data_IF_889092394300
#
_entry.id   IF_889092394300
#
_cell.length_a   1.000
_cell.length_b   1.000
_cell.length_c   1.000
_cell.angle_alpha   90.00
_cell.angle_beta   90.00
_cell.angle_gamma   90.00
#
_symmetry.space_group_name_H-M   'P 1'
#
loop_
_entity.id
_entity.type
_entity.pdbx_description
1 polymer ?
#
# COMPACT_ATOMS: atom_id res chain seq x y z
N UNK A 1 -8.12 -7.25 6.07
CA UNK A 1 -7.88 -6.13 6.01
C UNK A 1 -6.62 -6.41 5.03
N UNK A 2 -6.49 -5.68 3.59
CA UNK A 2 -4.90 -5.56 2.94
C UNK A 2 -4.26 -4.70 3.21
N UNK A 3 -3.42 -5.46 3.06
CA UNK A 3 -2.30 -4.55 3.19
C UNK A 3 -0.74 -4.39 1.94
N UNK A 4 -0.71 -3.59 1.82
CA UNK A 4 0.58 -3.36 0.34
C UNK A 4 1.55 -2.67 0.73
N UNK A 5 2.94 -3.30 0.81
CA UNK A 5 4.28 -2.61 0.75
C UNK A 5 4.65 -2.25 -0.67
N UNK A 6 4.90 -0.86 -1.03
CA UNK A 6 5.26 -0.72 -2.09
C UNK A 6 6.68 0.31 -1.63
N UNK A 7 7.44 0.85 -3.02
CA UNK A 7 8.42 1.75 -2.70
C UNK A 7 7.53 3.29 -2.96
N UNK A 8 8.31 4.03 -2.61
CA UNK A 8 7.89 5.47 -2.50
C UNK A 8 8.40 5.60 -3.79
N UNK A 9 8.97 5.13 -4.57
CA UNK A 9 9.19 5.86 -6.08
C UNK A 9 9.19 4.88 -7.11
N UNK A 10 8.03 3.60 -6.91
CA UNK A 10 7.27 3.20 -7.57
C UNK A 10 6.56 3.92 -8.52
N UNK A 11 6.24 3.38 -9.80
CA UNK A 11 5.81 4.42 -10.68
C UNK A 11 4.69 3.60 -10.93
N UNK A 12 3.42 3.69 -11.84
CA UNK A 12 2.63 3.07 -12.17
C UNK A 12 1.80 4.21 -13.91
N UNK A 13 2.31 4.14 -14.93
CA UNK A 13 2.00 4.91 -16.06
C UNK A 13 1.92 6.11 -15.61
N UNK A 14 2.90 6.53 -14.94
CA UNK A 14 3.84 8.37 -15.07
C UNK A 14 3.65 8.40 -13.85
N UNK A 15 2.70 7.81 -13.00
CA UNK A 15 2.02 8.22 -11.74
C UNK A 15 2.66 7.45 -10.40
N UNK A 16 2.52 8.13 -9.06
CA UNK A 16 2.67 7.39 -8.34
C UNK A 16 2.13 6.07 -7.70
N UNK A 17 2.89 4.99 -7.97
CA UNK A 17 2.56 3.66 -7.48
C UNK A 17 1.11 4.34 -6.60
N UNK A 18 1.74 4.44 -5.20
CA UNK A 18 0.95 4.75 -3.63
C UNK A 18 -0.38 5.03 -4.21
N UNK A 19 0.02 6.33 -4.97
CA UNK A 19 -1.16 7.02 -5.08
C UNK A 19 -2.43 6.38 -5.82
N UNK A 20 -1.86 5.33 -6.82
CA UNK A 20 -3.07 5.22 -8.10
C UNK A 20 -3.58 4.29 -7.54
N UNK A 21 -2.68 3.10 -6.50
CA UNK A 21 -3.61 1.84 -5.66
C UNK A 21 -4.51 2.74 -4.79
N UNK A 22 -4.23 3.36 -3.75
CA UNK A 22 -5.45 4.84 -3.39
C UNK A 22 -6.60 5.00 -4.08
N UNK A 23 -5.90 5.44 -5.09
CA UNK A 23 -7.23 6.17 -5.93
C UNK A 23 -7.86 4.98 -6.67
N UNK A 24 -7.84 4.18 -6.83
CA UNK A 24 -8.34 2.87 -7.47
C UNK A 24 -9.02 1.75 -6.32
N UNK A 25 -8.32 2.25 -5.26
CA UNK A 25 -9.33 1.69 -4.04
C UNK A 25 -10.60 2.38 -3.57
N UNK A 26 -10.26 3.82 -3.49
CA UNK A 26 -11.79 4.29 -3.49
C UNK A 26 -12.75 4.72 -4.37
N UNK A 27 -11.98 4.54 -6.30
CA UNK A 27 -13.44 4.22 -6.81
C UNK A 27 -13.72 2.95 -6.47
N UNK A 28 -12.87 1.62 -6.21
CA UNK A 28 -13.82 0.29 -6.16
C UNK A 28 -14.70 0.54 -4.64
N UNK A 29 -14.61 1.83 -4.86
CA UNK A 29 -15.50 1.28 -2.99
C UNK A 29 -15.26 0.86 -1.76
N UNK A 30 -14.01 0.50 -1.23
CA UNK A 30 -13.15 0.24 -0.26
C UNK A 30 -13.82 1.19 0.61
N UNK A 31 -13.87 0.90 1.83
CA UNK A 31 -14.36 1.67 2.99
C UNK A 31 -13.47 2.31 3.55
N UNK A 32 -11.92 2.18 3.80
CA UNK A 32 -10.98 2.60 4.54
C UNK A 32 -10.09 2.76 4.13
N UNK A 33 -8.99 3.42 3.81
CA UNK A 33 -7.44 3.34 3.13
C UNK A 33 -6.56 3.98 4.26
N UNK A 34 -5.50 3.81 4.15
CA UNK A 34 -4.73 4.33 5.15
C UNK A 34 -3.72 4.12 4.63
N UNK A 35 -2.17 5.57 4.31
CA UNK A 35 -0.77 5.26 3.47
C UNK A 35 -0.04 5.40 4.92
N UNK A 36 0.83 4.95 5.16
CA UNK A 36 2.12 5.17 5.59
C UNK A 36 2.97 5.22 5.18
N UNK A 37 4.30 5.93 5.35
CA UNK A 37 5.72 6.26 5.12
C UNK A 37 6.22 5.46 6.14
N UNK A 38 7.44 4.16 6.07
CA UNK A 38 7.71 3.73 6.83
C UNK A 38 9.59 4.84 6.98
N UNK A 39 10.20 4.81 8.18
CA UNK A 39 11.21 6.00 8.29
C UNK A 39 12.11 4.36 8.11
N UNK A 40 12.26 3.41 7.86
CA UNK A 40 13.74 2.79 7.70
C UNK A 40 12.77 1.16 7.33
N UNK A 41 13.59 0.88 6.49
CA UNK A 41 13.11 -0.88 5.96
C UNK A 41 14.19 -1.08 4.54
N UNK A 42 13.40 -2.79 4.37
CA UNK A 42 14.47 -3.39 3.37
C UNK A 42 13.15 -4.67 3.20
N UNK A 43 13.78 -4.68 1.93
CA UNK A 43 12.68 -5.94 1.30
C UNK A 43 13.46 -6.94 0.09
N UNK A 44 12.91 -8.47 0.24
CA UNK A 44 13.69 -9.63 -0.68
C UNK A 44 14.43 -8.46 -1.69
N UNK A 45 15.46 -8.90 -1.29
CA UNK A 45 16.83 -8.65 -3.22
C UNK A 45 16.88 -7.26 -3.04
N UNK A 46 16.82 -6.08 -1.64
CA UNK A 46 16.38 -4.71 -1.53
C UNK A 46 17.55 -4.08 -0.78
N UNK A 47 18.46 -3.05 -0.73
CA UNK A 47 18.81 -2.79 -0.42
C UNK A 47 18.14 -1.88 0.93
N UNK A 48 18.84 -1.50 2.05
CA UNK A 48 18.14 -1.21 3.36
C UNK A 48 18.44 0.23 3.25
N UNK A 49 17.11 0.91 3.28
CA UNK A 49 16.46 2.46 3.34
C UNK A 49 16.14 2.78 4.47
N UNK A 50 16.58 4.08 4.67
CA UNK A 50 16.21 4.58 5.43
C UNK A 50 16.06 6.37 5.89
N UNK A 51 14.70 6.98 6.32
CA UNK A 51 15.02 8.42 6.44
C UNK A 51 16.05 9.01 7.19
N UNK A 52 16.73 10.00 6.12
CA UNK A 52 18.05 11.27 7.22
C UNK A 52 17.95 12.04 6.59
N UNK A 53 18.25 13.21 7.44
CA UNK A 53 18.19 14.22 7.31
C UNK A 53 18.93 14.47 5.96
N UNK A 54 20.20 14.24 5.14
CA UNK A 54 21.12 14.72 4.43
C UNK A 54 20.39 13.54 2.97
N UNK A 55 19.40 12.61 2.90
CA UNK A 55 19.26 11.91 1.99
C UNK A 55 18.20 12.34 1.20
N UNK A 56 18.35 13.13 0.03
CA UNK A 56 17.16 14.05 -0.68
C UNK A 56 16.86 12.53 -1.46
N UNK A 57 17.22 11.89 -1.67
CA UNK A 57 16.84 10.77 -2.21
C UNK A 57 16.55 9.44 -1.95
N UNK A 58 16.03 9.62 -0.80
CA UNK A 58 15.74 7.84 -0.27
C UNK A 58 14.42 7.31 -0.92
N UNK A 59 14.00 6.00 -1.41
CA UNK A 59 13.23 5.62 -1.77
C UNK A 59 13.15 4.88 -0.31
N UNK A 60 12.02 5.20 0.39
CA UNK A 60 11.13 4.73 1.79
C UNK A 60 9.99 3.77 1.31
N UNK A 61 10.17 2.59 2.05
CA UNK A 61 8.99 1.68 2.24
C UNK A 61 7.35 2.35 2.49
N UNK A 62 6.55 2.26 1.44
CA UNK A 62 5.01 2.79 1.34
C UNK A 62 4.49 1.83 2.15
N UNK A 63 3.34 1.91 3.03
CA UNK A 63 2.30 0.94 3.64
C UNK A 63 0.82 1.33 3.21
N UNK A 64 0.40 0.39 2.46
CA UNK A 64 -1.38 0.74 2.50
C UNK A 64 -2.07 -0.17 3.19
N UNK A 65 -2.98 0.17 3.80
CA UNK A 65 -4.04 -0.48 4.09
C UNK A 65 -5.41 -0.25 3.88
N UNK A 66 -6.19 -1.15 3.48
CA UNK A 66 -7.49 -1.25 3.26
C UNK A 66 -8.38 -2.18 4.15
N UNK A 67 -9.69 -1.76 4.53
CA UNK A 67 -10.13 -2.20 5.77
C UNK A 67 -11.46 -2.51 4.90
N UNK A 68 -12.39 -3.44 4.72
CA UNK A 68 -14.12 -3.64 4.18
C UNK A 68 -14.13 -5.05 4.42
N UNK A 69 -14.98 -5.51 4.21
CA UNK A 69 -15.43 -6.98 4.05
C UNK A 69 -14.29 -7.73 3.19
N UNK A 70 -14.15 -9.21 3.84
CA UNK A 70 -13.82 -10.19 2.54
C UNK A 70 -14.25 -9.71 1.25
N UNK A 71 -15.62 -10.18 1.05
CA UNK A 71 -16.09 -10.12 -0.29
C UNK A 71 -15.63 -8.78 -1.24
N UNK A 72 -15.15 -7.42 -0.49
CA UNK A 72 -14.89 -6.42 -1.23
C UNK A 72 -13.60 -6.25 -1.53
N UNK A 73 -12.92 -7.08 -0.70
CA UNK A 73 -10.94 -7.16 -0.58
C UNK A 73 -10.69 -8.63 -1.69
N UNK A 74 -11.59 -8.97 -1.86
CA UNK A 74 -11.53 -10.50 -3.14
C UNK A 74 -11.62 -9.76 -4.06
N UNK A 75 -12.92 -8.70 -4.13
CA UNK A 75 -12.93 -8.12 -5.67
C UNK A 75 -12.49 -7.11 -6.21
N UNK A 76 -11.21 -5.96 -5.53
CA UNK A 76 -10.21 -5.45 -5.74
C UNK A 76 -8.88 -5.83 -5.97
N UNK A 77 -8.31 -6.91 -5.66
CA UNK A 77 -7.34 -7.91 -5.51
C UNK A 77 -6.71 -7.93 -6.63
N UNK A 78 -7.28 -8.66 -7.85
CA UNK A 78 -6.99 -8.82 -8.98
C UNK A 78 -6.55 -7.58 -9.65
N UNK A 79 -7.25 -6.03 -9.33
CA UNK A 79 -6.92 -4.97 -10.23
C UNK A 79 -5.82 -4.86 -9.22
N UNK A 80 -5.39 -4.71 -7.66
CA UNK A 80 -4.16 -4.64 -7.08
C UNK A 80 -3.77 -5.11 -7.59
N UNK A 81 -3.56 -6.49 -7.72
CA UNK A 81 -2.50 -7.23 -7.74
C UNK A 81 -1.26 -6.86 -9.41
N UNK A 82 -2.04 -6.38 -10.23
CA UNK A 82 -1.79 -5.67 -11.57
C UNK A 82 -1.43 -4.75 -11.43
N UNK A 83 -1.19 -3.97 -10.27
CA UNK A 83 -0.48 -2.91 -10.33
C UNK A 83 0.81 -2.88 -9.90
N UNK A 84 1.21 -3.70 -9.27
CA UNK A 84 2.07 -4.12 -8.22
C UNK A 84 3.47 -5.00 -8.70
N UNK A 85 4.09 -4.39 -9.45
CA UNK A 85 5.12 -5.30 -9.92
C UNK A 85 6.30 -5.79 -8.45
N UNK A 86 6.53 -5.06 -8.39
CA UNK A 86 7.71 -4.79 -7.04
C UNK A 86 7.00 -4.67 -5.90
N UNK A 87 6.97 -5.38 -4.91
CA UNK A 87 6.03 -5.14 -3.64
C UNK A 87 5.79 -6.51 -3.11
N UNK A 88 4.72 -6.25 -1.83
CA UNK A 88 4.14 -7.50 -1.12
C UNK A 88 2.84 -7.06 -0.86
N UNK A 89 1.85 -7.81 -0.77
CA UNK A 89 -0.01 -7.70 -1.13
C UNK A 89 0.49 -8.64 0.11
N UNK A 90 -0.97 -8.91 0.78
CA UNK A 90 -1.05 -9.51 1.83
C UNK A 90 -2.52 -9.57 2.39
N UNK A 91 -3.64 -10.49 2.90
CA UNK A 91 -4.45 -10.34 3.57
C UNK A 91 -4.83 -11.36 4.92
N UNK A 92 -5.23 -10.11 5.62
CA UNK A 92 -5.26 -10.80 6.64
C UNK A 92 -6.58 -10.45 7.85
N UNK A 93 -7.14 -11.27 8.40
CA UNK A 93 -8.13 -11.04 9.60
C UNK A 93 -8.28 -10.19 10.01
N UNK A 94 -9.02 -9.19 10.34
CA UNK A 94 -9.46 -8.09 11.79
C UNK A 94 -10.51 -8.10 12.04
N UNK A 95 -11.03 -7.74 13.06
CA UNK A 95 -12.20 -7.50 13.61
C UNK A 95 -11.76 -6.39 14.38
N UNK A 96 -13.19 -5.49 13.59
CA UNK A 96 -13.33 -4.22 13.66
C UNK A 96 -14.09 -3.48 14.61
N UNK A 97 -13.77 -3.13 16.12
CA UNK A 97 -14.96 -3.11 16.79
C UNK A 97 -15.63 -1.85 16.78
N UNK A 98 -15.37 -0.54 15.96
CA UNK A 98 -15.89 0.89 15.71
C UNK A 98 -15.60 1.45 14.35
N UNK A 99 -16.53 1.42 13.83
CA UNK A 99 -15.74 2.07 12.33
C UNK A 99 -16.71 3.01 12.41
N UNK A 100 -16.08 4.30 12.15
CA UNK A 100 -16.79 5.64 11.46
C UNK A 100 -17.42 6.29 13.04
N UNK A 101 -18.78 7.16 12.47
CA UNK A 101 -18.71 8.00 13.65
C UNK A 101 -19.93 7.29 14.64
#
# INVERSE_FOLDING_TARGET
>A
MLKIYVSEDSKYKGHNLYNAIVYKLKECGIAGVTVTRAIEGYGKGKALHAARILDLSSSLPIIIEAIDTVEQIEKVLPTISSMVNEGMIMVTDVTVIKYGK
#
